data_IF_493020971501
#
_entry.id   IF_493020971501
#
_cell.length_a   1.000
_cell.length_b   1.000
_cell.length_c   1.000
_cell.angle_alpha   90.00
_cell.angle_beta   90.00
_cell.angle_gamma   90.00
#
_symmetry.space_group_name_H-M   'P 1'
#
loop_
_entity.id
_entity.type
_entity.pdbx_description
1 polymer ?
#
# COMPACT_ATOMS: atom_id res chain seq x y z
N UNK A 1 14.52 -5.70 57.50
CA UNK A 1 13.19 -5.15 56.85
C UNK A 1 13.54 -4.57 55.27
N UNK A 2 14.65 -5.70 54.36
CA UNK A 2 15.35 -4.83 53.52
C UNK A 2 14.71 -5.94 52.03
N UNK A 3 14.80 -7.13 52.24
CA UNK A 3 14.83 -7.85 50.98
C UNK A 3 13.43 -8.19 50.24
N UNK A 4 12.77 -8.18 50.90
CA UNK A 4 10.99 -8.62 50.76
C UNK A 4 10.39 -7.59 49.57
N UNK A 5 10.85 -5.92 50.18
CA UNK A 5 10.40 -5.23 49.49
C UNK A 5 11.16 -4.63 47.88
N UNK A 6 11.98 -5.30 48.03
CA UNK A 6 12.93 -5.80 46.69
C UNK A 6 12.34 -6.60 45.87
N UNK A 7 12.07 -8.16 46.26
CA UNK A 7 11.30 -9.01 45.60
C UNK A 7 9.32 -8.14 45.15
N UNK A 8 9.05 -7.47 46.02
CA UNK A 8 7.62 -6.93 44.84
C UNK A 8 8.12 -5.86 44.68
N UNK A 9 8.45 -5.21 44.20
CA UNK A 9 9.46 -4.16 43.14
C UNK A 9 9.63 -4.82 41.72
N UNK A 10 9.79 -5.89 41.96
CA UNK A 10 10.80 -6.27 40.63
C UNK A 10 9.34 -7.33 40.01
N UNK A 11 7.88 -7.32 40.37
CA UNK A 11 6.71 -7.86 39.75
C UNK A 11 6.47 -6.91 38.91
N UNK A 12 6.23 -5.56 40.12
CA UNK A 12 5.46 -4.42 39.46
C UNK A 12 5.96 -3.73 37.97
N UNK A 13 6.95 -3.77 37.55
CA UNK A 13 7.38 -3.13 36.28
C UNK A 13 6.59 -4.04 34.81
N UNK A 14 6.15 -5.00 34.84
CA UNK A 14 5.41 -5.71 33.51
C UNK A 14 3.89 -5.30 34.23
N UNK A 15 2.85 -4.45 33.08
CA UNK A 15 1.61 -4.39 32.99
C UNK A 15 0.60 -5.66 32.99
N UNK A 16 1.35 -6.75 33.83
CA UNK A 16 0.09 -7.84 33.85
C UNK A 16 -1.13 -7.89 34.66
N UNK A 17 -1.92 -7.32 33.54
CA UNK A 17 -3.45 -7.75 33.39
C UNK A 17 -3.94 -6.80 33.33
N UNK A 18 -3.76 -5.58 33.79
CA UNK A 18 -4.64 -4.38 34.14
C UNK A 18 -3.72 -2.82 34.45
N UNK A 19 -4.18 -2.03 33.43
CA UNK A 19 -2.90 -0.57 33.44
C UNK A 19 -3.44 -0.19 34.70
N UNK A 20 -4.55 0.26 35.60
CA UNK A 20 -5.11 0.48 36.62
C UNK A 20 -3.95 0.10 37.66
N UNK A 21 -3.70 -0.96 37.98
CA UNK A 21 -2.71 -1.91 38.85
C UNK A 21 -1.36 -1.17 38.38
N UNK A 22 -1.02 -1.02 37.51
CA UNK A 22 0.17 -0.72 37.25
C UNK A 22 0.38 0.91 37.56
N UNK A 23 -0.15 1.75 37.52
CA UNK A 23 -0.77 2.96 37.55
C UNK A 23 -0.87 3.56 39.17
N UNK A 24 -1.36 2.45 40.03
CA UNK A 24 -1.37 2.27 41.13
C UNK A 24 -0.46 2.53 42.07
N UNK A 25 0.35 1.44 41.52
CA UNK A 25 2.08 0.51 41.94
C UNK A 25 2.92 1.82 41.75
N UNK A 26 2.80 2.46 40.63
CA UNK A 26 3.58 4.11 40.18
C UNK A 26 3.66 5.23 40.76
N UNK A 27 2.39 4.94 41.65
CA UNK A 27 1.94 6.41 42.26
C UNK A 27 2.40 5.91 43.81
N UNK A 28 2.65 5.05 44.03
CA UNK A 28 3.39 4.69 45.24
C UNK A 28 4.71 5.06 45.51
N UNK A 29 5.80 5.06 44.74
CA UNK A 29 7.46 5.04 44.55
C UNK A 29 6.83 7.09 44.86
N UNK A 30 7.62 7.18 46.04
CA UNK A 30 8.36 8.63 46.13
C UNK A 30 9.06 9.25 44.96
N UNK A 31 9.01 10.25 45.17
CA UNK A 31 9.65 11.54 44.13
C UNK A 31 10.95 11.53 44.90
N UNK A 32 11.93 12.15 43.77
CA UNK A 32 13.10 12.03 44.09
C UNK A 32 13.38 13.82 44.24
N UNK A 33 13.73 14.16 45.84
CA UNK A 33 14.18 15.40 45.70
C UNK A 33 15.42 15.84 44.57
N UNK A 34 15.88 17.45 44.39
CA UNK A 34 16.95 17.52 43.08
C UNK A 34 18.23 17.23 43.42
N UNK A 35 18.26 16.87 44.73
CA UNK A 35 19.87 16.41 45.27
C UNK A 35 20.08 15.26 45.11
N UNK A 36 19.44 13.99 45.15
CA UNK A 36 19.53 12.75 45.38
C UNK A 36 19.05 12.43 43.57
N UNK A 37 18.41 13.07 42.86
CA UNK A 37 18.73 13.05 41.59
C UNK A 37 19.68 13.38 40.95
N UNK A 38 20.56 14.39 41.27
CA UNK A 38 22.00 14.99 40.70
C UNK A 38 23.02 14.01 41.04
N UNK A 39 22.85 13.58 42.70
CA UNK A 39 23.85 12.53 43.58
C UNK A 39 23.99 11.08 42.28
N UNK A 40 22.29 10.63 42.38
CA UNK A 40 22.21 9.19 41.50
C UNK A 40 22.99 9.27 39.85
N UNK A 41 22.29 10.95 39.66
CA UNK A 41 22.52 10.68 37.96
C UNK A 41 24.34 10.70 38.04
N UNK A 42 25.03 11.21 38.66
CA UNK A 42 26.21 11.18 38.93
C UNK A 42 26.60 10.01 38.93
N UNK A 43 26.47 9.43 40.04
CA UNK A 43 26.89 7.69 40.33
C UNK A 43 26.55 6.99 38.73
N UNK A 44 25.54 6.95 38.11
CA UNK A 44 24.95 6.56 37.12
C UNK A 44 26.13 6.49 36.06
N UNK A 45 26.90 8.15 35.83
CA UNK A 45 27.90 8.57 34.73
C UNK A 45 29.01 7.96 34.86
N UNK A 46 29.34 8.08 36.45
CA UNK A 46 30.93 7.95 37.02
C UNK A 46 31.10 6.68 36.83
N UNK A 47 30.10 5.88 37.50
CA UNK A 47 30.41 4.31 37.96
C UNK A 47 29.55 3.31 36.81
N UNK A 48 28.73 3.74 36.05
CA UNK A 48 27.65 2.75 35.81
C UNK A 48 26.56 2.07 36.46
N UNK A 49 26.37 2.88 37.69
CA UNK A 49 25.55 2.11 38.63
C UNK A 49 24.27 1.57 38.29
N UNK A 50 23.71 0.69 37.57
CA UNK A 50 22.47 0.14 37.20
C UNK A 50 21.69 0.54 38.68
N UNK A 51 21.65 0.49 39.52
CA UNK A 51 20.65 0.48 40.56
C UNK A 51 20.38 1.89 40.89
N UNK A 52 21.33 3.20 40.47
CA UNK A 52 21.22 4.28 40.37
C UNK A 52 20.38 4.81 39.01
N UNK A 53 20.80 3.75 38.06
CA UNK A 53 19.28 4.38 36.95
C UNK A 53 18.29 3.75 37.38
N UNK A 54 17.90 2.66 38.18
CA UNK A 54 16.73 2.05 38.36
C UNK A 54 15.72 3.07 38.85
N UNK A 55 16.54 3.63 40.03
CA UNK A 55 15.78 4.74 40.70
C UNK A 55 15.48 5.95 40.10
N UNK A 56 16.39 6.42 39.25
CA UNK A 56 16.02 7.54 38.53
C UNK A 56 14.84 6.89 37.87
N UNK A 57 14.45 6.42 37.20
CA UNK A 57 13.45 5.73 36.32
C UNK A 57 12.41 5.25 36.90
N UNK A 58 12.04 4.89 37.94
CA UNK A 58 11.16 4.22 38.91
C UNK A 58 10.10 5.84 39.24
N UNK A 59 11.21 6.71 39.65
CA UNK A 59 10.57 8.01 39.79
C UNK A 59 9.97 8.84 39.29
N UNK A 60 10.25 8.44 37.63
CA UNK A 60 9.46 9.57 36.85
C UNK A 60 9.26 8.33 36.37
N UNK A 61 8.54 7.37 36.21
CA UNK A 61 7.17 7.00 35.45
C UNK A 61 5.82 7.39 35.96
N UNK A 62 5.65 8.40 36.18
CA UNK A 62 4.51 8.87 36.68
C UNK A 62 4.41 10.16 35.30
N UNK A 63 5.93 10.30 35.50
CA UNK A 63 5.62 11.40 33.87
C UNK A 63 5.59 10.92 32.67
N UNK A 64 5.97 9.39 32.58
CA UNK A 64 5.40 8.57 31.19
C UNK A 64 4.40 8.68 31.49
N UNK A 65 3.45 7.94 32.11
CA UNK A 65 1.81 7.97 31.83
C UNK A 65 0.94 8.99 32.11
N UNK A 66 1.50 9.99 32.32
CA UNK A 66 1.08 11.31 32.44
C UNK A 66 1.36 11.77 30.67
N UNK A 67 2.24 11.84 30.17
CA UNK A 67 2.25 11.93 28.91
C UNK A 67 1.62 11.08 27.83
N UNK A 68 1.88 9.83 28.29
CA UNK A 68 0.86 8.77 26.64
C UNK A 68 -0.34 8.58 27.15
N UNK A 69 -1.28 9.51 28.43
CA UNK A 69 -2.50 9.58 28.32
C UNK A 69 -2.53 10.39 27.32
N UNK A 70 -1.76 11.21 27.01
CA UNK A 70 -2.47 12.45 25.93
C UNK A 70 -2.05 12.42 24.56
N UNK A 71 -2.09 10.83 24.34
CA UNK A 71 -2.30 10.17 23.64
C UNK A 71 -3.08 8.74 22.78
N UNK A 72 -3.81 8.97 23.92
CA UNK A 72 -4.80 8.22 23.82
C UNK A 72 -5.63 7.77 22.94
N UNK A 73 -6.21 9.57 22.01
CA UNK A 73 -6.97 9.96 21.22
C UNK A 73 -6.44 9.02 19.75
N UNK A 74 -5.46 8.19 20.07
CA UNK A 74 -4.62 7.68 18.24
C UNK A 74 -5.34 6.39 17.86
N UNK A 75 -6.28 5.97 19.30
CA UNK A 75 -6.34 3.96 18.41
C UNK A 75 -5.75 3.34 18.93
N UNK A 76 -4.47 3.69 19.54
CA UNK A 76 -3.48 2.95 20.25
C UNK A 76 -3.89 2.18 21.79
N UNK A 77 -2.98 0.83 21.88
CA UNK A 77 -3.27 0.68 23.50
C UNK A 77 -2.49 1.40 24.25
N UNK A 78 -3.14 2.28 25.20
CA UNK A 78 -2.42 3.13 25.97
C UNK A 78 -1.25 2.18 27.09
N UNK A 79 -1.06 0.71 27.65
CA UNK A 79 -0.09 0.16 27.89
C UNK A 79 1.22 0.18 26.92
N UNK A 80 1.02 0.04 25.47
CA UNK A 80 1.99 -0.09 24.39
C UNK A 80 2.75 1.18 24.48
N UNK A 81 1.26 2.56 24.52
CA UNK A 81 2.37 3.57 24.43
C UNK A 81 3.04 4.37 25.84
N UNK A 82 2.85 3.25 26.86
CA UNK A 82 3.61 3.76 28.36
C UNK A 82 4.95 3.06 27.90
N UNK A 83 4.79 2.04 27.63
CA UNK A 83 6.23 0.72 27.35
C UNK A 83 7.06 1.65 26.12
N UNK A 84 6.47 2.43 25.27
CA UNK A 84 7.32 3.55 24.17
C UNK A 84 8.03 4.52 24.95
N UNK A 85 7.11 4.70 25.95
CA UNK A 85 7.48 6.01 26.53
C UNK A 85 8.21 5.73 27.49
N UNK A 86 8.55 5.05 28.47
CA UNK A 86 9.39 4.08 29.27
C UNK A 86 11.00 3.51 28.45
N UNK A 87 11.17 3.39 27.81
CA UNK A 87 12.10 3.23 26.40
C UNK A 87 12.87 4.69 26.70
N UNK A 88 11.77 5.79 25.74
CA UNK A 88 12.21 7.06 25.73
C UNK A 88 12.63 7.42 27.13
N UNK A 89 12.16 7.56 28.30
CA UNK A 89 13.06 7.50 29.57
C UNK A 89 14.04 6.96 29.97
N UNK A 90 14.41 5.51 29.64
CA UNK A 90 15.35 5.04 29.41
C UNK A 90 16.64 6.02 28.51
N UNK A 91 16.47 5.80 27.72
CA UNK A 91 17.52 6.79 26.62
C UNK A 91 17.81 8.02 27.24
N UNK A 92 17.09 9.08 27.92
CA UNK A 92 16.93 9.76 28.30
C UNK A 92 17.54 9.87 29.45
N UNK A 93 17.74 8.88 30.81
CA UNK A 93 18.37 8.94 32.02
C UNK A 93 19.98 8.19 31.22
N UNK A 94 19.74 7.96 30.17
CA UNK A 94 21.30 7.50 29.69
C UNK A 94 22.30 8.67 29.15
N UNK A 95 21.37 9.79 29.01
CA UNK A 95 22.00 10.61 27.99
C UNK A 95 22.06 11.65 28.75
N UNK A 96 21.94 12.04 30.31
CA UNK A 96 21.16 12.58 30.95
C UNK A 96 22.78 13.37 31.58
N UNK A 97 22.81 14.59 31.92
CA UNK A 97 24.40 15.67 32.02
C UNK A 97 23.69 16.24 33.65
N UNK A 98 24.04 15.54 34.96
CA UNK A 98 23.56 16.56 35.80
C UNK A 98 24.13 17.79 36.08
N UNK A 99 25.32 18.08 35.14
CA UNK A 99 26.05 19.32 35.77
C UNK A 99 25.15 20.40 34.43
N UNK A 100 24.69 19.86 33.60
CA UNK A 100 23.93 21.28 32.74
C UNK A 100 23.01 21.61 33.40
N UNK A 101 22.52 21.75 34.83
CA UNK A 101 21.56 22.66 35.61
C UNK A 101 20.13 22.31 35.00
N UNK A 102 19.60 21.43 34.29
CA UNK A 102 18.50 20.64 33.87
C UNK A 102 17.66 20.06 35.01
N UNK A 103 16.70 19.80 35.44
CA UNK A 103 15.85 18.73 35.88
C UNK A 103 15.53 17.85 34.62
N UNK A 104 16.22 16.00 35.50
CA UNK A 104 15.39 15.03 34.87
C UNK A 104 14.23 14.95 34.07
N UNK A 105 13.74 15.24 34.26
CA UNK A 105 11.97 15.23 34.08
C UNK A 105 11.78 16.30 32.71
N UNK A 106 12.16 17.61 32.86
CA UNK A 106 12.42 18.32 31.76
C UNK A 106 12.91 18.27 30.39
N UNK A 107 14.05 17.10 31.03
CA UNK A 107 15.25 16.56 29.62
C UNK A 107 14.71 15.70 29.12
N UNK A 108 14.02 14.87 29.73
CA UNK A 108 13.08 12.94 29.61
C UNK A 108 11.86 13.79 28.95
N UNK A 109 11.31 14.87 28.87
CA UNK A 109 9.58 15.36 27.96
C UNK A 109 10.22 15.03 26.62
N UNK A 110 11.29 15.56 26.39
CA UNK A 110 11.18 15.04 24.62
C UNK A 110 11.79 14.03 24.14
N UNK A 111 12.60 12.96 24.46
CA UNK A 111 12.68 11.78 24.59
C UNK A 111 11.84 11.39 24.78
N UNK A 112 11.03 11.14 25.73
CA UNK A 112 9.74 10.24 25.94
C UNK A 112 8.76 10.89 24.67
N UNK A 113 8.52 12.02 24.38
CA UNK A 113 8.03 12.20 23.47
C UNK A 113 7.99 11.86 21.84
N UNK A 114 9.40 11.56 21.49
CA UNK A 114 9.80 11.07 20.50
C UNK A 114 9.43 9.63 20.02
N UNK A 115 10.11 8.70 21.22
CA UNK A 115 9.43 7.69 21.22
C UNK A 115 7.96 6.98 20.74
N UNK A 116 7.14 7.94 21.55
CA UNK A 116 5.60 7.56 21.68
C UNK A 116 5.36 8.20 20.30
N UNK A 117 5.97 9.32 19.91
CA UNK A 117 5.52 9.69 18.20
C UNK A 117 5.95 8.59 17.05
N UNK A 118 6.97 7.84 17.42
CA UNK A 118 7.77 7.24 16.30
C UNK A 118 6.73 5.76 16.70
N UNK A 119 6.38 5.30 17.54
CA UNK A 119 5.47 4.40 17.77
C UNK A 119 3.79 4.62 16.82
N UNK A 120 3.39 5.50 17.49
CA UNK A 120 2.02 6.21 16.90
C UNK A 120 2.23 6.46 15.23
N UNK A 121 2.98 6.77 14.91
CA UNK A 121 3.18 6.96 12.92
C UNK A 121 3.62 5.54 12.57
N UNK A 122 4.41 4.77 12.99
CA UNK A 122 4.65 3.09 12.96
C UNK A 122 3.27 2.39 12.84
N UNK A 123 2.35 2.49 14.01
CA UNK A 123 1.04 1.16 14.39
C UNK A 123 -0.19 2.05 13.99
N UNK A 124 -0.48 3.14 13.73
CA UNK A 124 -2.05 3.77 13.72
C UNK A 124 -2.23 3.20 12.88
N UNK A 125 -1.73 2.70 11.73
CA UNK A 125 -2.74 1.92 10.44
C UNK A 125 -1.49 0.68 9.56
N UNK A 126 -2.57 -0.17 9.49
CA UNK A 126 -1.51 -1.40 8.76
C UNK A 126 -0.59 -1.27 7.37
N UNK A 127 -1.27 0.27 6.69
CA UNK A 127 0.03 0.89 5.75
C UNK A 127 0.56 2.34 6.94
N UNK A 128 1.60 2.60 5.96
CA UNK A 128 2.81 3.34 6.87
C UNK A 128 2.18 5.46 6.06
N UNK A 129 2.01 5.85 6.96
CA UNK A 129 0.57 7.06 6.39
C UNK A 129 1.91 7.97 6.54
N UNK A 130 2.72 8.64 6.89
CA UNK A 130 4.15 9.22 7.29
C UNK A 130 5.23 8.59 6.72
N UNK A 131 5.55 8.60 5.72
CA UNK A 131 6.84 8.43 5.84
C UNK A 131 8.38 9.56 5.61
N UNK A 132 7.76 10.69 4.87
CA UNK A 132 8.76 11.62 4.98
C UNK A 132 9.01 12.56 6.44
N UNK A 133 9.53 13.52 6.38
CA UNK A 133 9.57 14.19 7.55
C UNK A 133 8.45 15.75 7.27
N UNK A 134 8.32 15.82 6.44
CA UNK A 134 7.15 16.74 6.22
C UNK A 134 5.85 16.34 6.91
N UNK A 135 5.70 14.87 6.01
CA UNK A 135 4.45 14.07 6.44
C UNK A 135 3.98 13.99 7.98
N UNK A 136 5.48 13.34 8.51
CA UNK A 136 5.81 13.34 9.93
C UNK A 136 5.14 14.99 11.19
N UNK A 137 5.73 15.88 10.59
CA UNK A 137 4.96 17.22 11.28
C UNK A 137 3.69 16.83 10.59
N UNK A 138 3.05 17.06 9.75
CA UNK A 138 1.94 17.21 9.36
C UNK A 138 0.88 16.40 10.16
N UNK A 139 1.62 15.50 10.62
CA UNK A 139 0.33 14.11 10.99
C UNK A 139 -0.30 14.58 12.58
N UNK A 140 0.89 15.45 13.22
CA UNK A 140 0.57 15.55 14.63
C UNK A 140 -0.26 17.15 14.43
N UNK A 141 -0.06 18.06 13.95
CA UNK A 141 -0.28 19.17 14.01
C UNK A 141 -1.24 19.76 12.57
N UNK A 142 -1.56 18.65 11.99
CA UNK A 142 -2.86 18.94 10.63
C UNK A 142 -3.96 18.98 11.63
N UNK A 143 -4.04 18.19 12.79
CA UNK A 143 -5.41 17.80 13.25
C UNK A 143 -5.61 19.01 14.40
N UNK A 144 -4.54 19.45 15.27
CA UNK A 144 -4.40 20.41 15.69
C UNK A 144 -4.96 22.55 15.34
N UNK A 145 -4.47 22.23 14.23
CA UNK A 145 -5.03 23.23 13.32
C UNK A 145 -6.35 23.43 12.27
N UNK A 146 -7.16 21.98 12.52
CA UNK A 146 -8.00 22.13 11.62
C UNK A 146 -9.36 22.68 12.69
N UNK A 147 -10.33 23.50 12.39
CA UNK A 147 -11.23 24.42 13.26
C UNK A 147 -12.56 23.94 12.80
N UNK A 148 -12.73 23.06 11.67
CA UNK A 148 -13.84 22.75 10.88
C UNK A 148 -13.48 21.34 10.96
N UNK A 149 -14.70 20.61 10.77
CA UNK A 149 -14.72 19.20 10.52
C UNK A 149 -14.84 18.52 9.03
N UNK A 150 -14.51 19.57 7.79
CA UNK A 150 -15.03 19.42 6.41
C UNK A 150 -13.07 19.42 5.96
N UNK A 151 -12.93 19.68 4.85
CA UNK A 151 -11.92 19.82 4.01
C UNK A 151 -11.62 20.93 4.23
N UNK A 152 -10.00 21.11 4.54
CA UNK A 152 -9.13 22.52 4.04
C UNK A 152 -9.32 23.44 3.04
N UNK A 153 -9.64 24.45 2.91
CA UNK A 153 -9.95 25.27 2.13
C UNK A 153 -8.44 25.80 1.35
N UNK A 154 -8.30 25.94 0.08
CA UNK A 154 -6.92 26.32 0.01
C UNK A 154 -6.75 27.26 0.78
N UNK A 155 -6.78 28.37 1.34
CA UNK A 155 -6.09 29.27 1.96
C UNK A 155 -6.27 29.15 3.53
N UNK A 156 -6.65 28.25 4.17
CA UNK A 156 -6.36 27.14 5.10
C UNK A 156 -4.95 26.60 5.03
N UNK A 157 -4.95 25.81 3.48
CA UNK A 157 -3.99 24.84 2.92
C UNK A 157 -2.44 25.62 2.93
N UNK A 158 -2.38 26.89 2.68
CA UNK A 158 -1.38 27.86 2.68
C UNK A 158 -1.09 28.48 3.93
N UNK A 159 -2.22 28.39 4.51
CA UNK A 159 -1.47 29.05 6.00
C UNK A 159 -0.87 27.68 6.97
N UNK A 160 -1.53 26.80 6.75
CA UNK A 160 -1.03 25.43 7.54
C UNK A 160 0.12 25.34 7.01
N UNK A 161 0.76 25.66 5.82
CA UNK A 161 1.66 25.18 4.85
C UNK A 161 2.84 26.19 5.42
N UNK A 162 2.62 27.70 5.66
CA UNK A 162 3.77 28.20 5.91
C UNK A 162 4.28 28.28 7.24
N UNK A 163 3.13 27.82 8.01
CA UNK A 163 3.17 27.42 9.45
C UNK A 163 4.32 26.39 10.00
N UNK A 164 4.07 25.70 8.98
CA UNK A 164 4.87 24.28 9.10
C UNK A 164 6.45 24.46 8.13
N UNK A 165 6.48 24.84 7.34
CA UNK A 165 7.16 25.38 6.14
C UNK A 165 7.42 23.87 5.38
N UNK A 166 6.73 23.54 4.74
CA UNK A 166 5.65 22.32 4.08
C UNK A 166 5.11 22.70 2.71
N UNK A 167 5.23 22.19 1.82
CA UNK A 167 4.51 22.85 0.37
C UNK A 167 2.71 22.43 0.97
N UNK A 168 2.15 23.23 0.01
CA UNK A 168 0.62 22.82 -0.10
C UNK A 168 0.55 21.87 0.00
N UNK A 169 0.74 21.06 -1.61
CA UNK A 169 0.47 19.59 -2.32
C UNK A 169 0.74 18.75 -0.78
N UNK A 170 1.89 18.58 -0.29
CA UNK A 170 1.91 17.82 0.83
C UNK A 170 0.67 17.94 2.10
N UNK A 171 0.19 19.32 1.98
CA UNK A 171 -1.17 19.73 3.01
C UNK A 171 -2.14 18.51 2.52
N UNK A 172 -1.93 18.93 1.57
CA UNK A 172 -3.89 18.39 0.49
C UNK A 172 -3.59 16.84 0.62
N UNK A 173 -2.17 16.03 0.04
CA UNK A 173 -1.93 14.52 0.19
C UNK A 173 -1.88 13.74 1.44
N UNK A 174 -1.43 15.12 2.43
CA UNK A 174 -1.63 14.38 4.13
C UNK A 174 -2.78 14.43 4.18
N UNK A 175 -4.00 15.39 4.09
CA UNK A 175 -5.56 15.31 4.54
C UNK A 175 -6.50 14.16 3.69
N UNK A 176 -6.10 13.94 2.81
CA UNK A 176 -6.23 12.93 1.79
C UNK A 176 -6.49 11.16 2.88
N UNK A 177 -4.97 11.26 2.98
CA UNK A 177 -4.55 10.15 3.63
C UNK A 177 -4.58 9.89 5.16
N UNK A 178 -4.86 10.99 5.62
CA UNK A 178 -5.76 11.16 6.99
C UNK A 178 -7.48 10.91 6.99
N UNK A 179 -8.06 10.82 5.57
CA UNK A 179 -9.43 11.32 5.68
C UNK A 179 -9.96 9.49 5.50
N UNK A 180 -9.15 8.61 4.92
CA UNK A 180 -9.22 7.51 4.49
C UNK A 180 -9.51 6.52 5.86
N UNK A 181 -10.02 5.29 5.81
CA UNK A 181 -10.35 4.37 6.92
C UNK A 181 -9.34 3.32 6.15
N UNK A 182 -9.04 2.36 6.91
CA UNK A 182 -8.57 0.73 6.79
C UNK A 182 -9.76 0.05 6.59
N UNK A 183 -10.52 -0.41 5.08
CA UNK A 183 -11.33 -1.46 5.12
C UNK A 183 -11.04 -2.64 5.36
N UNK A 184 -11.67 -3.87 5.78
CA UNK A 184 -11.53 -4.86 6.28
C UNK A 184 -11.62 -5.68 4.91
N UNK A 185 -10.65 -6.40 4.29
CA UNK A 185 -10.84 -7.28 3.06
C UNK A 185 -12.16 -8.06 2.77
N UNK A 186 -12.59 -9.19 3.63
CA UNK A 186 -13.17 -9.78 4.08
C UNK A 186 -14.56 -9.52 4.87
N UNK A 187 -15.37 -9.80 4.45
CA UNK A 187 -16.91 -9.56 5.62
C UNK A 187 -17.20 -9.85 6.46
N UNK A 188 -17.33 -9.23 7.93
CA UNK A 188 -17.02 -9.52 8.87
C UNK A 188 -18.47 -10.48 9.30
N UNK A 189 -17.94 -11.67 10.03
CA UNK A 189 -19.31 -12.51 10.61
C UNK A 189 -20.22 -11.51 11.09
N UNK A 190 -20.35 -10.55 12.07
CA UNK A 190 -21.16 -9.85 12.95
C UNK A 190 -22.00 -8.88 11.75
N UNK A 191 -21.74 -8.82 10.31
CA UNK A 191 -22.93 -8.16 9.20
C UNK A 191 -23.70 -8.49 8.51
N UNK A 192 -23.67 -9.65 9.52
CA UNK A 192 -25.39 -10.72 9.24
C UNK A 192 -26.50 -10.09 9.87
N UNK A 193 -26.46 -9.16 10.51
CA UNK A 193 -27.17 -8.43 11.37
C UNK A 193 -28.28 -7.46 10.15
N UNK A 194 -29.02 -7.90 9.77
CA UNK A 194 -30.86 -7.14 9.25
C UNK A 194 -30.79 -5.51 8.43
N UNK A 195 -29.55 -5.20 8.37
CA UNK A 195 -29.40 -3.94 7.43
C UNK A 195 -29.13 -4.55 6.46
N UNK A 196 -29.71 -4.90 5.29
CA UNK A 196 -29.23 -4.71 4.23
C UNK A 196 -28.93 -4.08 3.15
N UNK A 197 -28.11 -2.93 3.44
CA UNK A 197 -27.28 -1.82 2.86
C UNK A 197 -26.00 -1.72 3.07
N UNK A 198 -25.14 -3.15 3.60
CA UNK A 198 -23.93 -2.83 3.97
C UNK A 198 -22.76 -3.69 3.47
N UNK A 199 -23.96 -4.32 2.62
CA UNK A 199 -22.81 -5.88 2.38
C UNK A 199 -22.14 -5.45 1.13
N UNK A 200 -21.78 -4.14 0.39
CA UNK A 200 -21.50 -4.01 -1.27
C UNK A 200 -20.19 -3.66 -0.81
N UNK A 201 -19.51 -3.19 0.57
CA UNK A 201 -18.13 -2.44 1.10
C UNK A 201 -17.05 -3.37 1.10
N UNK A 202 -17.14 -4.63 1.48
CA UNK A 202 -16.31 -5.68 1.27
C UNK A 202 -15.53 -5.51 0.29
N UNK A 203 -13.85 -5.26 -0.07
CA UNK A 203 -13.52 -4.93 -1.46
C UNK A 203 -13.53 -6.57 -2.35
N UNK A 204 -13.78 -7.78 -1.18
CA UNK A 204 -13.62 -9.26 -1.73
C UNK A 204 -15.04 -9.11 -2.88
N UNK A 205 -16.02 -8.74 -2.22
CA UNK A 205 -17.21 -8.86 -2.70
C UNK A 205 -17.39 -7.93 -4.39
N UNK A 206 -16.42 -7.25 -4.16
CA UNK A 206 -16.34 -6.76 -5.53
C UNK A 206 -15.00 -6.44 -6.59
N UNK A 207 -14.27 -7.19 -6.05
CA UNK A 207 -12.93 -7.66 -6.76
C UNK A 207 -12.95 -8.82 -7.65
N UNK A 208 -13.24 -8.84 -8.92
CA UNK A 208 -13.05 -9.68 -9.75
C UNK A 208 -11.28 -10.65 -9.93
N UNK A 209 -11.01 -11.60 -9.95
CA UNK A 209 -9.92 -11.73 -10.24
C UNK A 209 -10.28 -12.26 -11.94
N UNK A 210 -8.95 -11.18 -12.40
CA UNK A 210 -8.89 -11.15 -13.58
C UNK A 210 -8.37 -12.63 -14.31
N UNK A 211 -8.61 -13.67 -13.58
CA UNK A 211 -8.18 -14.95 -14.44
C UNK A 211 -9.38 -15.85 -13.94
N UNK A 212 -10.48 -15.24 -13.23
CA UNK A 212 -11.73 -16.30 -13.10
C UNK A 212 -12.33 -16.14 -14.28
N UNK A 213 -12.74 -14.77 -15.44
CA UNK A 213 -13.65 -15.11 -16.86
C UNK A 213 -12.85 -16.21 -17.55
N UNK A 214 -13.38 -17.06 -17.51
CA UNK A 214 -13.38 -18.30 -18.09
C UNK A 214 -13.66 -17.66 -20.07
N UNK A 215 -14.69 -17.09 -20.12
CA UNK A 215 -14.81 -16.68 -21.21
C UNK A 215 -13.95 -15.88 -21.68
N UNK A 216 -13.59 -14.73 -21.33
CA UNK A 216 -12.45 -13.81 -21.97
C UNK A 216 -11.18 -14.74 -21.90
N UNK A 217 -10.77 -15.82 -21.19
CA UNK A 217 -9.06 -16.49 -21.52
C UNK A 217 -9.63 -17.98 -22.63
N UNK A 218 -10.66 -18.24 -22.74
CA UNK A 218 -11.16 -18.99 -23.66
C UNK A 218 -10.89 -17.99 -25.46
N UNK A 219 -11.38 -16.83 -25.57
CA UNK A 219 -11.32 -15.90 -26.58
C UNK A 219 -10.40 -15.67 -27.02
N UNK A 220 -9.08 -15.25 -25.87
CA UNK A 220 -7.57 -14.75 -25.81
C UNK A 220 -7.22 -15.74 -26.91
N UNK A 221 -7.65 -17.57 -25.96
CA UNK A 221 -6.74 -18.47 -26.07
C UNK A 221 -7.14 -18.76 -27.96
N UNK A 222 -8.68 -18.66 -28.39
CA UNK A 222 -8.84 -19.34 -29.35
C UNK A 222 -8.82 -18.41 -30.55
N UNK A 223 -8.67 -16.71 -30.05
CA UNK A 223 -7.69 -15.97 -30.97
C UNK A 223 -6.37 -15.83 -31.47
N UNK A 224 -5.43 -16.31 -30.19
CA UNK A 224 -4.20 -16.86 -30.49
C UNK A 224 -4.18 -17.69 -31.54
N UNK A 225 -4.58 -18.94 -31.31
CA UNK A 225 -4.65 -20.25 -31.89
C UNK A 225 -4.81 -19.71 -33.59
N UNK A 226 -6.10 -18.73 -33.59
CA UNK A 226 -6.42 -18.23 -35.07
C UNK A 226 -5.09 -17.26 -35.97
N UNK A 227 -4.59 -16.42 -34.99
CA UNK A 227 -3.36 -15.71 -35.59
C UNK A 227 -2.68 -17.07 -35.60
N UNK A 228 -1.88 -17.77 -34.89
CA UNK A 228 -0.98 -18.74 -34.85
C UNK A 228 -1.28 -19.42 -36.46
N UNK A 229 -2.50 -20.25 -36.52
CA UNK A 229 -2.22 -21.09 -37.76
C UNK A 229 -2.45 -19.94 -39.01
N UNK A 230 -3.09 -18.17 -38.89
CA UNK A 230 -3.20 -17.59 -40.46
C UNK A 230 -1.17 -17.40 -40.40
N UNK A 231 -0.88 -16.97 -39.82
CA UNK A 231 0.43 -16.98 -39.68
C UNK A 231 1.58 -18.01 -40.14
N UNK A 232 1.21 -19.30 -39.77
CA UNK A 232 1.79 -20.58 -40.70
C UNK A 232 1.17 -20.66 -42.02
N UNK A 233 -0.33 -20.13 -42.31
CA UNK A 233 -0.41 -20.11 -43.69
C UNK A 233 0.40 -19.15 -44.65
N UNK A 234 0.64 -18.09 -44.21
CA UNK A 234 1.24 -16.92 -44.62
C UNK A 234 2.88 -17.25 -44.73
N UNK A 235 3.62 -18.33 -44.31
CA UNK A 235 4.83 -18.26 -44.10
C UNK A 235 4.68 -19.92 -44.79
N UNK A 236 4.02 -20.52 -45.28
CA UNK A 236 3.72 -21.76 -46.29
C UNK A 236 3.59 -21.20 -48.04
N UNK A 237 3.31 -19.49 -47.93
CA UNK A 237 3.36 -19.36 -49.04
C UNK A 237 4.47 -18.65 -49.78
N UNK A 238 5.45 -18.92 -48.86
CA UNK A 238 6.68 -18.32 -49.00
C UNK A 238 7.85 -19.00 -49.76
N UNK A 239 8.68 -18.54 -50.54
CA UNK A 239 9.50 -19.81 -50.86
C UNK A 239 10.57 -19.92 -50.16
N UNK A 240 11.70 -21.23 -50.52
CA UNK A 240 12.14 -21.72 -48.79
C UNK A 240 12.88 -20.96 -48.87
N UNK A 241 13.93 -20.52 -49.47
CA UNK A 241 14.80 -19.11 -49.53
C UNK A 241 14.20 -18.43 -48.14
N UNK A 242 13.28 -17.48 -48.38
CA UNK A 242 12.59 -16.83 -47.71
C UNK A 242 11.74 -17.07 -46.72
N UNK A 243 11.38 -18.04 -46.33
CA UNK A 243 11.23 -18.87 -45.20
C UNK A 243 12.05 -19.67 -44.16
N UNK A 244 13.05 -19.77 -44.79
CA UNK A 244 14.36 -19.59 -44.06
C UNK A 244 14.91 -18.94 -43.69
N UNK A 245 14.56 -17.72 -44.22
CA UNK A 245 15.63 -16.33 -43.45
C UNK A 245 14.73 -15.84 -42.73
N UNK A 246 13.33 -15.97 -42.66
CA UNK A 246 12.54 -15.28 -41.89
C UNK A 246 12.68 -16.49 -40.22
N UNK A 247 12.76 -17.91 -40.82
CA UNK A 247 12.39 -18.81 -39.25
C UNK A 247 13.30 -18.64 -38.49
N UNK A 248 15.07 -18.71 -39.26
CA UNK A 248 15.93 -18.24 -38.38
C UNK A 248 16.28 -16.81 -37.50
N UNK A 249 15.70 -16.16 -38.12
CA UNK A 249 15.85 -14.66 -38.06
C UNK A 249 14.19 -13.99 -36.71
N UNK A 250 13.43 -14.36 -36.66
CA UNK A 250 12.47 -14.17 -36.08
C UNK A 250 11.88 -15.14 -35.34
N UNK A 251 11.43 -16.61 -35.34
CA UNK A 251 11.46 -17.62 -34.56
C UNK A 251 12.35 -18.54 -33.57
N UNK A 252 13.05 -18.68 -34.62
CA UNK A 252 14.51 -19.28 -33.76
C UNK A 252 14.52 -18.44 -32.51
N UNK A 253 15.08 -19.72 -31.43
CA UNK A 253 15.42 -19.25 -30.09
C UNK A 253 16.84 -18.30 -30.17
N UNK A 254 17.73 -18.73 -30.76
CA UNK A 254 19.19 -18.14 -31.42
C UNK A 254 18.91 -17.39 -32.55
N UNK A 255 18.36 -16.12 -32.47
CA UNK A 255 18.07 -15.28 -33.65
C UNK A 255 19.26 -15.24 -34.42
N UNK A 256 19.28 -15.45 -35.68
CA UNK A 256 20.95 -15.42 -36.07
C UNK A 256 21.16 -14.00 -37.14
N UNK A 257 21.99 -13.49 -36.92
CA UNK A 257 22.15 -12.02 -37.94
C UNK A 257 22.38 -11.86 -39.36
N UNK A 258 22.23 -10.89 -39.94
CA UNK A 258 22.72 -10.91 -41.50
C UNK A 258 23.63 -11.48 -42.14
N UNK A 259 24.57 -11.18 -41.16
CA UNK A 259 25.93 -11.43 -41.90
C UNK A 259 26.00 -12.95 -41.75
N UNK A 260 25.61 -13.64 -40.92
CA UNK A 260 25.72 -15.07 -40.44
C UNK A 260 24.93 -15.95 -41.71
N UNK A 261 23.30 -15.05 -42.15
CA UNK A 261 22.56 -15.57 -42.83
C UNK A 261 22.96 -15.79 -44.33
N UNK A 262 24.02 -14.35 -44.42
CA UNK A 262 24.88 -14.08 -46.01
C UNK A 262 25.51 -15.15 -45.94
N UNK A 263 26.38 -15.60 -44.49
CA UNK A 263 27.78 -16.58 -45.20
C UNK A 263 27.04 -17.84 -45.23
N UNK A 264 26.33 -18.14 -44.57
CA UNK A 264 25.34 -19.55 -45.31
C UNK A 264 24.60 -19.57 -46.29
N UNK A 265 23.81 -18.65 -47.12
CA UNK A 265 23.19 -18.61 -48.19
C UNK A 265 24.16 -17.94 -49.38
N UNK A 266 25.30 -17.64 -49.03
CA UNK A 266 26.21 -17.38 -49.84
C UNK A 266 26.12 -15.98 -50.90
N UNK A 267 25.13 -15.24 -50.19
CA UNK A 267 24.83 -14.04 -50.89
C UNK A 267 25.16 -13.08 -50.01
N UNK A 268 24.97 -11.79 -51.08
CA UNK A 268 25.40 -10.15 -50.13
C UNK A 268 24.18 -9.96 -48.88
N UNK A 269 24.83 -9.12 -47.57
CA UNK A 269 24.37 -9.11 -46.46
C UNK A 269 23.08 -8.25 -46.97
N UNK A 270 23.11 -7.13 -48.25
CA UNK A 270 21.75 -6.32 -48.65
C UNK A 270 20.93 -7.14 -49.20
N UNK A 271 21.09 -8.00 -49.81
CA UNK A 271 20.63 -9.51 -50.44
C UNK A 271 19.56 -10.11 -49.34
N UNK A 272 20.46 -10.40 -48.51
CA UNK A 272 19.18 -10.89 -47.45
C UNK A 272 18.20 -9.90 -47.05
N UNK A 273 18.82 -8.59 -46.65
CA UNK A 273 18.14 -7.46 -46.49
C UNK A 273 16.84 -7.66 -47.48
N UNK A 274 17.02 -7.36 -48.40
CA UNK A 274 16.13 -7.26 -49.48
C UNK A 274 15.28 -8.48 -49.72
N UNK A 275 15.39 -9.42 -49.41
CA UNK A 275 14.44 -11.11 -48.92
C UNK A 275 13.83 -11.01 -47.91
N UNK A 276 14.25 -10.15 -47.13
CA UNK A 276 13.47 -10.38 -45.36
C UNK A 276 12.58 -9.56 -45.95
N UNK A 277 13.00 -8.01 -46.03
CA UNK A 277 11.66 -6.77 -45.86
C UNK A 277 10.78 -7.45 -47.51
N UNK A 278 11.31 -7.70 -48.34
CA UNK A 278 10.25 -8.35 -49.15
C UNK A 278 9.51 -9.28 -48.70
N UNK A 279 9.87 -10.29 -47.74
CA UNK A 279 9.06 -11.42 -46.97
C UNK A 279 8.18 -10.76 -46.10
N UNK A 280 8.21 -9.67 -45.30
CA UNK A 280 7.68 -9.42 -44.40
C UNK A 280 6.71 -8.36 -44.72
N UNK A 281 6.58 -7.85 -46.13
CA UNK A 281 5.55 -7.49 -47.21
C UNK A 281 4.57 -8.40 -47.30
N UNK A 282 5.20 -9.62 -48.02
CA UNK A 282 4.22 -10.48 -48.59
C UNK A 282 3.65 -11.00 -47.33
N UNK A 283 4.20 -11.51 -46.01
CA UNK A 283 3.49 -11.70 -44.82
C UNK A 283 2.22 -10.62 -44.93
N UNK A 284 2.65 -9.69 -44.32
CA UNK A 284 1.83 -8.53 -43.97
C UNK A 284 0.55 -8.11 -45.21
N UNK A 285 0.69 -8.43 -46.43
CA UNK A 285 -0.05 -8.31 -47.33
C UNK A 285 -1.26 -9.25 -47.21
N UNK A 286 -1.06 -10.67 -46.60
CA UNK A 286 -2.23 -12.21 -46.71
C UNK A 286 -2.54 -12.10 -45.43
N UNK A 287 -1.75 -11.53 -44.55
CA UNK A 287 -2.72 -11.12 -43.21
C UNK A 287 -3.50 -10.59 -43.14
N UNK A 288 -3.08 -9.02 -43.91
CA UNK A 288 -4.35 -7.96 -43.98
C UNK A 288 -6.02 -8.22 -45.06
N UNK A 289 -5.29 -8.94 -46.34
CA UNK A 289 -6.26 -9.85 -46.78
C UNK A 289 -7.52 -10.75 -46.61
N UNK A 290 -6.88 -11.23 -45.36
CA UNK A 290 -7.83 -12.06 -44.56
C UNK A 290 -8.36 -11.92 -43.99
N UNK A 291 -7.80 -10.38 -43.15
CA UNK A 291 -8.92 -9.67 -42.18
C UNK A 291 -10.21 -9.12 -42.83
N UNK A 292 -10.08 -8.83 -44.44
CA UNK A 292 -11.05 -8.12 -44.78
C UNK A 292 -11.97 -9.18 -45.50
N UNK A 293 -11.72 -10.82 -45.31
CA UNK A 293 -12.89 -11.68 -45.97
C UNK A 293 -13.53 -12.25 -44.45
N UNK A 294 -12.84 -12.17 -43.05
CA UNK A 294 -13.70 -12.37 -42.35
C UNK A 294 -14.41 -10.97 -41.64
N UNK A 295 -14.27 -10.06 -42.20
CA UNK A 295 -15.25 -8.31 -42.15
C UNK A 295 -16.45 -8.59 -43.05
N UNK A 296 -16.22 -8.82 -44.41
CA UNK A 296 -16.97 -9.72 -45.24
C UNK A 296 -17.97 -10.47 -44.50
N UNK A 297 -17.69 -11.37 -43.94
CA UNK A 297 -18.17 -12.71 -43.62
C UNK A 297 -19.21 -12.63 -42.45
N UNK A 298 -18.76 -11.27 -41.44
CA UNK A 298 -19.55 -10.80 -40.18
C UNK A 298 -20.39 -10.01 -40.88
N UNK A 299 -20.37 -9.51 -41.62
CA UNK A 299 -21.55 -8.40 -42.25
C UNK A 299 -22.39 -9.36 -43.20
N UNK A 300 -22.12 -10.12 -43.74
CA UNK A 300 -23.05 -10.71 -44.72
C UNK A 300 -24.24 -11.86 -43.24
N UNK A 301 -23.46 -12.18 -42.22
CA UNK A 301 -24.03 -12.82 -40.92
C UNK A 301 -24.91 -12.09 -40.53
N UNK A 302 -24.54 -10.69 -40.49
CA UNK A 302 -25.49 -9.34 -39.79
C UNK A 302 -26.70 -9.61 -40.61
N UNK A 303 -26.37 -8.95 -42.00
CA UNK A 303 -27.37 -8.84 -42.96
C UNK A 303 -28.55 -10.20 -43.03
N UNK A 304 -28.16 -11.51 -42.85
CA UNK A 304 -29.08 -12.72 -42.84
C UNK A 304 -29.78 -12.88 -41.50
N UNK A 305 -29.57 -12.30 -40.64
CA UNK A 305 -30.04 -12.43 -38.93
C UNK A 305 -31.37 -11.15 -39.00
N UNK A 306 -30.66 -10.20 -39.23
CA UNK A 306 -31.96 -8.85 -39.32
C UNK A 306 -32.96 -8.97 -40.31
N UNK A 307 -32.62 -9.90 -41.62
CA UNK A 307 -33.98 -10.49 -42.76
C UNK A 307 -34.29 -11.56 -41.93
N UNK A 308 -34.14 -12.16 -41.06
CA UNK A 308 -35.04 -13.22 -40.69
C UNK A 308 -35.93 -12.94 -39.43
N UNK A 309 -35.53 -12.06 -38.68
CA UNK A 309 -36.15 -11.03 -37.75
C UNK A 309 -37.16 -10.12 -38.09
N UNK A 310 -37.36 -9.69 -38.95
CA UNK A 310 -38.14 -8.87 -39.59
C UNK A 310 -39.17 -9.78 -40.71
N UNK A 311 -38.39 -11.04 -41.19
CA UNK A 311 -39.79 -12.01 -41.87
C UNK A 311 -40.45 -12.48 -40.57
N UNK A 312 -39.84 -13.09 -39.54
CA UNK A 312 -40.41 -12.99 -38.12
C UNK A 312 -41.99 -12.03 -37.90
N UNK A 313 -41.38 -10.51 -37.47
CA UNK A 313 -42.31 -9.95 -37.50
C UNK A 313 -43.13 -9.64 -38.11
N UNK A 314 -43.19 -9.97 -39.27
CA UNK A 314 -43.96 -9.45 -40.71
C UNK A 314 -45.45 -10.76 -40.00
N UNK A 315 -44.82 -11.94 -39.88
CA UNK A 315 -45.53 -13.31 -39.91
C UNK A 315 -46.55 -12.81 -38.35
N UNK A 316 -45.83 -12.40 -37.32
CA UNK A 316 -46.72 -11.91 -36.10
C UNK A 316 -47.56 -10.89 -36.28
N UNK A 317 -47.30 -10.02 -37.13
CA UNK A 317 -48.14 -8.92 -37.40
C UNK A 317 -49.58 -9.67 -38.46
N UNK A 318 -49.40 -10.35 -38.99
CA UNK A 318 -50.31 -11.03 -39.61
C UNK A 318 -51.07 -11.93 -39.06
N UNK A 319 -50.98 -12.59 -38.20
CA UNK A 319 -51.43 -13.84 -37.46
C UNK A 319 -52.15 -13.19 -36.64
N UNK A 320 -51.49 -11.95 -36.16
CA UNK A 320 -52.86 -10.84 -35.11
C UNK A 320 -53.25 -10.07 -35.80
N UNK A 321 -53.44 -9.51 -36.98
CA UNK A 321 -54.46 -9.25 -38.06
C UNK A 321 -56.10 -9.97 -38.14
N UNK A 322 -55.54 -11.37 -38.52
CA UNK A 322 -56.55 -12.17 -38.83
C UNK A 322 -57.08 -12.90 -37.67
N UNK A 323 -56.98 -12.38 -36.14
CA UNK A 323 -57.90 -13.34 -35.29
C UNK A 323 -58.54 -11.48 -34.43
N UNK A 324 -58.68 -10.24 -35.27
CA UNK A 324 -59.54 -9.20 -35.02
C UNK A 324 -60.52 -9.20 -36.00
N UNK A 325 -61.09 -9.62 -37.12
CA UNK A 325 -61.74 -9.94 -37.90
C UNK A 325 -62.64 -11.22 -37.50
#
# INVERSE_FOLDING_TARGET
MTDQNKQETMGMLAPVGNIDSYVKAINQVPMLEPEDERTLAKRLRDYGDIEAARKLILSHLRLVVSIARGYSGYGLPVADLIQEGNIGLMKAVKHFDPDAGARLAAFAVPWIKSEIHDYVIKNWRVVKVATTKAQRKLFFKLRQNKKRLGWFTEKERENVADDLGVSPNDVAEMETRLAGQDIGFDMSADDDTDNSQLPLLAPASYLEDENSNFAKKFENRDYQSYELERLAKALQSLDERSRYIIKRRWLDENKATLQELSDELKVSVERVRQIENASLKKIKSQILTSNNDCLALENKNSDATEDKDIKKEKKTAKKKAKKAD
#
